data_IF_989494135588
#
_entry.id   IF_989494135588
#
_cell.length_a   1.000
_cell.length_b   1.000
_cell.length_c   1.000
_cell.angle_alpha   90.00
_cell.angle_beta   90.00
_cell.angle_gamma   90.00
#
_symmetry.space_group_name_H-M   'P 1'
#
loop_
_entity.id
_entity.type
_entity.pdbx_description
1 polymer ?
#
# COMPACT_ATOMS: atom_id res chain seq x y z
N UNK A 1 6.58 -9.33 22.52
CA UNK A 1 5.34 -9.47 21.92
C UNK A 1 5.55 -8.09 20.30
N UNK A 2 5.30 -9.22 19.50
CA UNK A 2 4.80 -8.29 18.06
C UNK A 2 3.87 -7.37 18.87
N UNK A 3 3.68 -6.03 18.01
CA UNK A 3 2.61 -5.38 18.01
C UNK A 3 1.53 -5.31 17.18
N UNK A 4 0.11 -5.42 17.18
CA UNK A 4 -0.74 -5.43 15.80
C UNK A 4 -0.16 -4.66 14.27
N UNK A 5 0.52 -3.41 14.60
CA UNK A 5 1.11 -2.51 13.42
C UNK A 5 2.28 -3.72 13.09
N UNK A 6 3.00 -4.37 13.78
CA UNK A 6 4.29 -4.96 13.20
C UNK A 6 3.87 -6.25 12.76
N UNK A 7 2.87 -6.95 13.04
CA UNK A 7 2.42 -7.76 12.65
C UNK A 7 1.92 -7.36 10.95
N UNK A 8 0.69 -6.32 10.95
CA UNK A 8 0.17 -5.55 9.36
C UNK A 8 1.36 -5.40 8.51
N UNK A 9 2.11 -4.97 9.38
CA UNK A 9 3.30 -4.08 8.46
C UNK A 9 4.25 -5.22 7.97
N UNK A 10 4.24 -6.75 8.49
CA UNK A 10 5.35 -8.23 7.93
C UNK A 10 3.94 -8.33 7.12
N UNK A 11 2.77 -8.39 6.83
CA UNK A 11 1.71 -8.71 6.04
C UNK A 11 1.41 -7.88 4.80
N UNK A 12 2.17 -6.48 4.89
CA UNK A 12 1.93 -5.27 3.90
C UNK A 12 3.47 -5.89 2.90
N UNK A 13 4.60 -6.19 3.76
CA UNK A 13 5.80 -6.44 3.55
C UNK A 13 6.11 -7.85 2.36
N UNK A 14 4.91 -8.58 2.48
CA UNK A 14 5.05 -9.91 2.02
C UNK A 14 3.63 -9.33 0.58
N UNK A 15 2.56 -8.66 0.97
CA UNK A 15 2.04 -8.51 0.02
C UNK A 15 3.09 -7.77 -1.23
N UNK A 16 3.69 -6.61 -0.58
CA UNK A 16 4.17 -5.73 -1.86
C UNK A 16 5.52 -7.20 -2.35
N UNK A 17 5.48 -8.03 -1.70
CA UNK A 17 6.74 -8.90 -2.23
C UNK A 17 6.20 -9.52 -3.35
N UNK A 18 5.12 -10.15 -3.24
CA UNK A 18 4.29 -11.02 -3.66
C UNK A 18 3.81 -9.84 -5.23
N UNK A 19 3.45 -8.62 -5.10
CA UNK A 19 2.86 -7.71 -6.33
C UNK A 19 4.32 -7.26 -7.17
N UNK A 20 5.48 -7.28 -6.45
CA UNK A 20 6.88 -6.89 -7.00
C UNK A 20 7.15 -8.44 -7.90
N UNK A 21 7.14 -9.07 -7.31
CA UNK A 21 6.91 -10.39 -8.39
C UNK A 21 6.51 -10.93 -9.66
N UNK A 22 4.98 -10.59 -9.65
CA UNK A 22 3.98 -10.40 -10.33
C UNK A 22 3.97 -9.33 -11.66
N UNK A 23 4.69 -8.12 -11.65
CA UNK A 23 4.73 -7.10 -12.03
C UNK A 23 6.08 -6.90 -12.97
N UNK A 24 6.80 -8.52 -12.66
CA UNK A 24 8.44 -8.51 -13.86
C UNK A 24 7.63 -9.18 -14.91
N UNK A 25 6.61 -9.63 -15.02
CA UNK A 25 6.47 -9.83 -16.45
C UNK A 25 5.37 -8.45 -17.41
N UNK A 26 5.10 -7.03 -16.31
CA UNK A 26 4.41 -6.43 -17.08
C UNK A 26 5.38 -5.27 -18.08
N UNK A 27 4.66 -4.93 -19.04
CA UNK A 27 5.95 -4.43 -20.04
C UNK A 27 6.50 -2.99 -19.82
N UNK A 28 5.90 -2.44 -18.28
CA UNK A 28 5.93 -1.13 -17.62
C UNK A 28 6.66 -1.42 -16.20
N UNK A 29 7.72 -3.10 -15.63
CA UNK A 29 7.93 -3.22 -14.84
C UNK A 29 8.63 -2.35 -14.22
N UNK A 30 9.43 -1.67 -14.82
CA UNK A 30 10.52 -0.55 -14.12
C UNK A 30 10.48 0.25 -13.35
N UNK A 31 9.03 0.71 -13.38
CA UNK A 31 8.31 1.98 -12.64
C UNK A 31 7.57 0.87 -11.33
N UNK A 32 6.99 -0.13 -11.61
CA UNK A 32 6.05 -0.75 -10.37
C UNK A 32 7.30 -1.48 -9.85
N UNK A 33 8.32 -1.78 -10.52
CA UNK A 33 8.88 -2.89 -9.51
C UNK A 33 9.74 -2.34 -8.19
N UNK A 34 10.41 -0.58 -8.72
CA UNK A 34 10.96 -0.34 -7.58
C UNK A 34 9.64 0.40 -6.34
N UNK A 35 8.57 0.52 -6.66
CA UNK A 35 7.36 0.59 -5.76
C UNK A 35 7.36 0.11 -5.11
N UNK A 36 6.62 -1.36 -5.43
CA UNK A 36 6.49 -2.51 -4.37
C UNK A 36 7.99 -3.04 -3.45
N UNK A 37 9.09 -3.03 -4.33
CA UNK A 37 10.51 -3.31 -3.61
C UNK A 37 10.67 -2.44 -2.53
N UNK A 38 10.98 -0.90 -2.61
CA UNK A 38 10.87 0.26 -1.94
C UNK A 38 9.92 -0.03 -0.42
N UNK A 39 8.37 -0.32 -1.26
CA UNK A 39 7.25 -0.45 0.47
C UNK A 39 7.41 -2.09 0.64
N UNK A 40 8.02 -2.57 0.59
CA UNK A 40 8.78 -3.69 0.95
C UNK A 40 9.53 -4.27 1.95
N UNK A 41 10.49 -2.96 1.41
CA UNK A 41 11.62 -3.18 2.54
C UNK A 41 11.28 -2.46 3.50
N UNK A 42 10.52 -0.93 3.17
CA UNK A 42 10.29 0.01 4.60
C UNK A 42 9.42 -1.23 5.40
N UNK A 43 8.09 -1.86 4.87
CA UNK A 43 7.50 -2.23 5.74
C UNK A 43 8.02 -3.92 6.48
N UNK A 44 9.13 -4.32 5.73
CA UNK A 44 9.82 -5.26 6.67
C UNK A 44 10.51 -4.92 7.55
N UNK A 45 11.80 -3.96 7.52
CA UNK A 45 12.09 -3.12 8.59
C UNK A 45 11.68 -2.70 9.60
N UNK A 46 10.15 -1.92 9.19
CA UNK A 46 9.70 -1.69 10.60
C UNK A 46 8.44 -2.85 11.06
N UNK A 47 8.48 -3.96 10.58
CA UNK A 47 7.46 -5.08 11.14
C UNK A 47 8.73 -6.07 12.25
N UNK A 48 9.81 -6.45 11.73
CA UNK A 48 10.97 -7.12 12.22
C UNK A 48 11.49 -6.35 13.51
N UNK A 49 11.71 -4.77 13.52
CA UNK A 49 12.49 -4.29 14.69
C UNK A 49 13.65 -4.24 14.76
N UNK A 50 14.33 -5.10 13.70
CA UNK A 50 15.67 -5.49 13.88
C UNK A 50 16.97 -5.11 12.81
N UNK A 51 16.44 -3.62 12.04
CA UNK A 51 16.73 -2.68 10.83
C UNK A 51 16.80 -1.87 11.38
N UNK A 52 17.67 -0.80 10.98
CA UNK A 52 17.97 0.77 11.42
C UNK A 52 16.31 1.43 10.20
N UNK A 53 15.84 1.90 10.78
CA UNK A 53 14.37 2.57 10.66
C UNK A 53 14.81 3.92 9.26
N UNK A 54 14.68 3.52 8.53
CA UNK A 54 14.50 4.46 6.48
C UNK A 54 13.30 5.43 6.49
N UNK A 55 13.65 6.58 7.41
CA UNK A 55 12.22 7.30 7.09
C UNK A 55 12.88 8.09 5.96
N UNK A 56 13.62 8.18 4.95
CA UNK A 56 14.24 8.96 3.87
C UNK A 56 13.84 7.77 2.60
N UNK A 57 13.70 6.55 2.64
CA UNK A 57 13.22 5.43 1.66
C UNK A 57 11.87 5.49 2.03
N UNK A 58 11.47 5.52 2.87
CA UNK A 58 9.91 5.94 3.17
C UNK A 58 9.39 6.88 2.86
N UNK A 59 9.60 8.42 2.93
CA UNK A 59 9.15 9.46 2.22
C UNK A 59 9.66 9.30 0.38
N UNK A 60 10.90 9.08 -0.51
CA UNK A 60 11.30 8.64 -1.23
C UNK A 60 9.89 7.97 -1.84
N UNK A 61 9.43 6.88 -1.17
CA UNK A 61 8.73 5.54 -1.53
C UNK A 61 7.25 6.32 -1.87
N UNK A 62 6.90 6.93 -0.73
CA UNK A 62 5.69 8.07 -1.43
C UNK A 62 5.56 8.77 -2.25
N UNK A 63 6.82 9.51 -2.23
CA UNK A 63 6.37 10.71 -3.15
C UNK A 63 6.70 9.79 -4.81
N UNK A 64 7.53 8.52 -4.81
CA UNK A 64 7.35 8.04 -5.89
C UNK A 64 5.94 7.31 -5.99
N UNK A 65 5.14 6.67 -5.17
CA UNK A 65 3.84 6.38 -5.43
C UNK A 65 2.64 7.07 -5.36
N UNK A 66 3.03 9.08 -4.67
CA UNK A 66 1.88 9.14 -5.70
C UNK A 66 2.01 10.15 -6.82
N UNK A 67 3.48 10.32 -7.21
CA UNK A 67 3.48 10.05 -8.46
C UNK A 67 2.43 9.17 -9.73
N UNK A 68 2.92 7.92 -8.96
CA UNK A 68 2.66 6.91 -10.12
C UNK A 68 1.13 6.84 -9.97
N UNK A 69 0.47 7.18 -8.85
CA UNK A 69 -0.75 7.10 -9.03
C UNK A 69 -1.69 8.58 -9.85
N UNK A 70 -0.80 9.13 -9.75
CA UNK A 70 -1.53 10.62 -10.23
C UNK A 70 -1.29 9.92 -11.93
N UNK A 71 0.02 9.58 -12.26
CA UNK A 71 0.18 8.59 -13.97
C UNK A 71 -1.12 8.19 -13.92
N UNK A 72 -0.94 7.11 -13.12
CA UNK A 72 -2.65 6.04 -13.73
C UNK A 72 -4.11 6.62 -13.79
N UNK A 73 -3.97 8.08 -12.46
CA UNK A 73 -5.18 8.51 -12.76
C UNK A 73 -5.56 9.26 -14.12
N UNK A 74 -4.40 9.67 -14.34
CA UNK A 74 -4.19 10.48 -15.92
C UNK A 74 -4.83 9.32 -16.95
N UNK A 75 -3.88 8.57 -17.00
CA UNK A 75 -4.12 7.42 -18.25
C UNK A 75 -5.65 7.02 -18.04
N UNK A 76 -5.99 6.06 -16.66
CA UNK A 76 -7.58 6.10 -16.65
C UNK A 76 -8.62 7.30 -17.22
N UNK A 77 -8.13 8.42 -17.05
CA UNK A 77 -9.06 9.48 -17.36
C UNK A 77 -9.21 9.77 -19.25
N UNK A 78 -7.45 9.48 -19.76
CA UNK A 78 -7.51 10.02 -20.98
C UNK A 78 -8.27 8.56 -21.83
N UNK A 79 -8.11 7.14 -21.08
CA UNK A 79 -8.50 5.58 -21.49
C UNK A 79 -10.35 6.02 -21.71
N UNK A 80 -10.78 6.04 -20.68
CA UNK A 80 -12.02 5.95 -20.84
C UNK A 80 -12.99 6.57 -19.29
N UNK A 81 -12.10 8.02 -19.95
CA UNK A 81 -12.86 8.89 -18.47
C UNK A 81 -13.41 8.81 -16.96
N UNK A 82 -14.30 9.40 -16.37
CA UNK A 82 -14.56 9.07 -14.57
C UNK A 82 -14.66 8.00 -14.85
N UNK A 83 -15.26 7.35 -15.56
CA UNK A 83 -16.17 5.99 -15.11
C UNK A 83 -14.79 4.82 -14.70
N UNK A 84 -13.74 4.83 -15.59
CA UNK A 84 -12.25 4.05 -15.02
C UNK A 84 -11.98 4.52 -13.83
N UNK A 85 -11.85 5.68 -13.59
CA UNK A 85 -11.59 6.36 -12.21
C UNK A 85 -12.21 5.87 -11.18
N UNK A 86 -13.55 5.31 -11.27
CA UNK A 86 -14.54 4.65 -10.55
C UNK A 86 -14.91 3.36 -10.65
N UNK A 87 -14.36 2.75 -11.55
CA UNK A 87 -14.11 1.04 -11.64
C UNK A 87 -13.19 0.42 -10.70
N UNK A 88 -13.91 -0.45 -10.51
CA UNK A 88 -13.45 -1.60 -9.84
C UNK A 88 -12.86 -2.94 -10.33
N UNK A 89 -13.59 -2.81 -11.24
CA UNK A 89 -13.00 -4.14 -12.18
C UNK A 89 -11.31 -4.25 -12.22
N UNK A 90 -10.77 -5.40 -11.34
CA UNK A 90 -9.76 -5.54 -11.36
C UNK A 90 -8.50 -6.52 -12.77
N UNK A 91 -9.71 -6.91 -13.62
CA UNK A 91 -9.44 -7.12 -15.12
C UNK A 91 -8.37 -6.10 -15.67
N UNK A 92 -9.26 -4.83 -15.48
CA UNK A 92 -8.24 -3.78 -15.82
C UNK A 92 -7.34 -3.09 -15.25
N UNK A 93 -5.88 -3.04 -16.23
CA UNK A 93 -4.73 -3.00 -16.08
C UNK A 93 -4.72 -1.50 -15.25
N UNK A 94 -5.06 -0.10 -15.81
CA UNK A 94 -5.25 0.88 -14.78
C UNK A 94 -5.72 0.72 -13.57
N UNK A 95 -6.67 -0.15 -13.20
CA UNK A 95 -7.54 -0.58 -12.10
C UNK A 95 -6.53 -1.35 -11.03
N UNK A 96 -5.87 -2.12 -11.32
CA UNK A 96 -4.95 -2.68 -10.49
C UNK A 96 -3.68 -1.67 -10.28
N UNK A 97 -3.29 -1.55 -11.38
CA UNK A 97 -2.09 0.19 -10.55
C UNK A 97 -2.36 1.59 -10.04
N UNK A 98 -3.66 1.45 -10.16
CA UNK A 98 -4.34 2.71 -9.31
C UNK A 98 -4.28 1.99 -7.98
N UNK A 99 -4.65 0.61 -7.52
CA UNK A 99 -5.28 0.32 -6.31
C UNK A 99 -4.09 -0.07 -5.63
N UNK A 100 -2.91 -0.08 -6.03
CA UNK A 100 -1.78 -0.79 -5.31
C UNK A 100 -0.23 0.10 -5.76
N UNK A 101 -0.40 1.07 -6.58
CA UNK A 101 0.06 2.49 -6.13
C UNK A 101 -0.80 3.35 -4.53
N UNK A 102 -1.93 3.45 -4.34
CA UNK A 102 -2.83 3.99 -3.71
C UNK A 102 -2.38 3.06 -2.41
N UNK A 103 -1.99 2.34 -2.27
CA UNK A 103 -1.79 1.17 -1.05
C UNK A 103 -0.26 1.15 -0.83
N UNK A 104 0.45 1.12 -1.48
CA UNK A 104 1.68 1.72 -1.16
C UNK A 104 1.94 3.38 -0.43
N UNK A 105 1.30 4.38 -1.02
CA UNK A 105 1.02 5.00 -0.65
C UNK A 105 0.83 5.57 0.56
N UNK A 106 -0.54 4.70 0.99
CA UNK A 106 -1.30 4.59 2.07
C UNK A 106 -0.70 3.97 3.27
N UNK A 107 0.45 3.16 3.12
CA UNK A 107 1.19 2.36 3.89
C UNK A 107 2.46 3.02 4.23
N UNK A 108 3.21 4.14 3.59
CA UNK A 108 3.92 4.73 3.77
C UNK A 108 3.81 6.03 4.29
N UNK A 109 2.46 6.62 4.28
CA UNK A 109 1.93 7.77 5.23
C UNK A 109 1.84 7.17 6.40
N UNK A 110 0.89 5.82 6.83
CA UNK A 110 1.03 5.79 8.25
C UNK A 110 2.72 5.09 8.79
N UNK A 111 2.83 5.08 8.19
CA UNK A 111 4.30 4.50 9.06
C UNK A 111 5.31 5.72 9.14
N UNK A 112 5.42 6.95 8.38
CA UNK A 112 5.82 8.06 8.55
C UNK A 112 4.81 8.89 9.37
N UNK A 113 3.89 8.96 9.46
CA UNK A 113 2.91 9.33 10.79
C UNK A 113 3.18 8.68 12.03
N UNK A 114 3.32 7.80 12.23
CA UNK A 114 3.72 7.18 13.17
C UNK A 114 5.60 7.21 13.82
N UNK A 115 5.87 8.04 12.94
CA UNK A 115 7.45 8.18 13.09
C UNK A 115 7.39 9.38 13.82
N UNK A 116 6.33 10.15 13.18
CA UNK A 116 5.99 11.97 13.71
C UNK A 116 5.96 11.66 14.80
N UNK A 117 5.09 11.28 15.56
CA UNK A 117 4.30 10.88 16.70
C UNK A 117 5.45 10.48 17.88
N UNK A 118 5.98 9.77 17.49
CA UNK A 118 7.19 9.01 18.43
C UNK A 118 8.36 10.41 18.60
N UNK A 119 8.81 11.40 17.62
CA UNK A 119 9.08 12.60 17.72
C UNK A 119 9.13 14.02 18.75
N UNK A 120 7.52 13.80 18.79
CA UNK A 120 6.76 14.58 19.46
C UNK A 120 6.09 13.68 20.91
N UNK A 121 6.69 14.38 22.41
CA UNK A 121 6.46 13.50 23.20
C UNK A 121 5.11 14.08 23.78
N UNK A 122 4.12 12.74 24.04
CA UNK A 122 2.97 12.90 23.91
C UNK A 122 2.56 13.63 25.43
N UNK A 123 1.67 14.55 25.16
CA UNK A 123 0.88 14.96 26.27
C UNK A 123 -0.42 14.30 26.40
N UNK A 124 -0.64 14.38 27.51
CA UNK A 124 -2.13 13.42 27.91
C UNK A 124 -3.20 13.02 27.55
N UNK A 125 -3.56 14.21 26.20
CA UNK A 125 -4.62 14.04 25.52
C UNK A 125 -4.08 13.43 24.59
N UNK A 126 -3.25 12.61 23.68
CA UNK A 126 -2.98 12.06 22.88
C UNK A 126 -2.89 10.67 22.55
N UNK A 127 -3.50 9.74 23.23
CA UNK A 127 -4.10 8.39 23.29
C UNK A 127 -5.03 8.57 22.37
N UNK A 128 -5.95 8.96 22.10
CA UNK A 128 -6.22 8.69 20.96
C UNK A 128 -5.64 8.56 19.36
N UNK A 129 -5.05 9.32 18.73
CA UNK A 129 -3.94 9.67 18.05
C UNK A 129 -3.09 8.37 17.71
N UNK A 130 -3.09 7.63 18.96
CA UNK A 130 -2.02 6.76 18.81
C UNK A 130 -2.87 5.68 18.31
N UNK A 131 -3.73 5.49 18.98
CA UNK A 131 -4.77 3.82 18.78
C UNK A 131 -5.23 3.98 17.19
N UNK A 132 -5.18 5.29 16.43
CA UNK A 132 -5.84 5.83 15.24
C UNK A 132 -4.14 4.98 14.05
N UNK A 133 -3.48 5.95 14.18
CA UNK A 133 -2.20 5.01 13.79
C UNK A 133 -1.84 3.14 13.70
N UNK A 134 -2.03 3.26 14.98
CA UNK A 134 -1.85 1.67 15.57
C UNK A 134 -2.89 0.55 14.78
N UNK A 135 -4.01 1.52 14.64
CA UNK A 135 -4.98 0.65 13.92
C UNK A 135 -4.91 1.21 12.39
N UNK A 136 -4.41 2.18 12.03
CA UNK A 136 -4.34 2.75 10.43
C UNK A 136 -3.88 2.10 9.78
N UNK A 137 -2.70 1.09 10.05
CA UNK A 137 -2.36 0.15 9.74
C UNK A 137 -2.76 -1.57 9.20
N UNK A 138 -3.70 -1.49 10.47
CA UNK A 138 -4.62 -2.57 10.28
C UNK A 138 -6.03 -2.30 9.74
N UNK A 139 -6.54 -1.41 8.98
CA UNK A 139 -7.17 -0.70 8.71
C UNK A 139 -6.68 -0.75 6.91
N UNK A 140 -5.62 -0.36 6.42
CA UNK A 140 -5.47 -0.22 5.22
C UNK A 140 -4.97 -1.71 4.72
N UNK A 141 -4.55 -2.65 5.56
CA UNK A 141 -4.12 -3.50 5.18
C UNK A 141 -5.66 -4.69 4.96
N UNK A 142 -6.18 -4.88 5.91
CA UNK A 142 -7.40 -5.42 5.92
C UNK A 142 -8.80 -4.55 4.79
N UNK A 143 -9.03 -3.75 4.97
CA UNK A 143 -10.07 -2.83 4.05
C UNK A 143 -9.63 -2.88 2.75
N UNK A 144 -8.41 -2.32 2.43
CA UNK A 144 -7.98 -1.94 1.01
C UNK A 144 -6.91 -3.06 0.33
N UNK A 145 -5.99 -3.60 0.96
CA UNK A 145 -5.59 -4.86 0.40
C UNK A 145 -6.00 -6.10 0.52
N UNK A 146 -6.54 -6.29 1.77
CA UNK A 146 -7.48 -8.06 1.38
C UNK A 146 -8.85 -7.88 1.28
N UNK A 147 -9.20 -7.13 1.84
CA UNK A 147 -10.95 -6.49 1.45
C UNK A 147 -11.30 -6.68 -0.40
N UNK A 148 -10.51 -5.70 -0.83
CA UNK A 148 -10.93 -5.13 -1.94
C UNK A 148 -10.92 -6.68 -3.19
N UNK A 149 -9.23 -7.25 -2.61
CA UNK A 149 -8.80 -8.60 -3.15
C UNK A 149 -9.99 -9.72 -2.90
N UNK A 150 -10.54 -9.73 -1.88
CA UNK A 150 -11.76 -10.96 -1.97
C UNK A 150 -12.63 -10.36 -2.28
N UNK A 151 -13.11 -9.63 -2.30
CA UNK A 151 -14.75 -9.04 -2.81
C UNK A 151 -14.38 -8.93 -4.16
N UNK A 152 -13.56 -9.16 -5.25
CA UNK A 152 -12.97 -9.29 -6.32
C UNK A 152 -13.06 -10.78 -6.98
N UNK A 153 -12.40 -11.56 -5.51
CA UNK A 153 -12.42 -13.04 -5.81
C UNK A 153 -13.87 -13.49 -5.71
N UNK A 154 -14.58 -13.21 -4.87
CA UNK A 154 -15.93 -13.79 -4.50
C UNK A 154 -16.75 -13.25 -5.80
N UNK A 155 -16.74 -11.74 -6.48
CA UNK A 155 -17.60 -11.38 -7.18
C UNK A 155 -17.58 -12.35 -8.78
N UNK A 156 -15.77 -13.02 -8.77
CA UNK A 156 -15.78 -13.04 -10.20
C UNK A 156 -15.07 -14.59 -10.68
N UNK A 157 -14.96 -15.28 -8.80
CA UNK A 157 -14.66 -16.49 -8.76
C UNK A 157 -15.39 -17.58 -9.89
N UNK A 158 -16.62 -17.23 -10.37
CA UNK A 158 -18.14 -18.27 -11.28
C UNK A 158 -17.29 -18.06 -12.20
N UNK A 159 -16.76 -16.89 -12.86
CA UNK A 159 -16.09 -16.74 -14.51
C UNK A 159 -14.87 -16.76 -14.89
N UNK A 160 -14.05 -16.93 -13.89
CA UNK A 160 -12.73 -17.86 -13.85
C UNK A 160 -13.08 -19.22 -13.95
N UNK A 161 -13.47 -19.54 -15.38
CA UNK A 161 -13.12 -21.47 -15.34
C UNK A 161 -11.59 -21.48 -15.95
N UNK A 162 -11.32 -22.34 -15.19
CA UNK A 162 -9.53 -23.25 -15.22
C UNK A 162 -9.62 -23.95 -16.68
#
# INVERSE_FOLDING_TARGET
MATVFSVCSLLMAFLFAVSASFQLNDPDWYFWFPLYTCGCIVNLANGLCRFPKTPTLAKLTLWLGVCLFIKVAVEGLAIGGVSVLWSIDMRERVVREKNGSGLVTASMYVHLMKQLSRHHQPTRHEAEPATLIQNGMLLTLVTVGYGVSVLFYLRHHQEMRF
#
